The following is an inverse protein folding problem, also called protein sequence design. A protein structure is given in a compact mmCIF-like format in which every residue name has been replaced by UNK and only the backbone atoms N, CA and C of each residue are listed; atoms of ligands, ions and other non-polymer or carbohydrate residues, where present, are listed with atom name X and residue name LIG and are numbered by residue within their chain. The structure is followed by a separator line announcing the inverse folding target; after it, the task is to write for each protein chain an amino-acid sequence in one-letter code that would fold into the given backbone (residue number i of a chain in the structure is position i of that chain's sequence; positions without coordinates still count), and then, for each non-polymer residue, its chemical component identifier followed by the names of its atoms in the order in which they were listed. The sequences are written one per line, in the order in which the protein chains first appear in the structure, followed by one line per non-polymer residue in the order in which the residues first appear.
data_IF_889251007687
#
_entry.id   IF_889251007687
#
_cell.length_a   1.000
_cell.length_b   1.000
_cell.length_c   1.000
_cell.angle_alpha   90.00
_cell.angle_beta   90.00
_cell.angle_gamma   90.00
#
_symmetry.space_group_name_H-M   'P 1'
#
loop_
_entity.id
_entity.type
_entity.pdbx_description
1 polymer ?
#
# COMPACT_ATOMS: atom_id res chain seq x y z
N UNK A 1 -15.51 -1.16 12.33
CA UNK A 1 -15.39 -0.26 13.77
C UNK A 1 -15.63 0.69 12.28
N UNK A 2 -16.38 1.99 13.01
CA UNK A 2 -16.94 2.98 12.44
C UNK A 2 -16.34 4.59 12.96
N UNK A 3 -16.02 5.15 12.06
CA UNK A 3 -15.16 6.37 12.81
C UNK A 3 -16.02 7.14 12.75
N UNK A 4 -16.78 7.68 13.58
CA UNK A 4 -17.94 9.18 14.33
C UNK A 4 -17.32 10.12 14.81
N UNK A 5 -16.18 10.39 14.12
CA UNK A 5 -15.85 11.76 14.48
C UNK A 5 -16.36 13.37 13.72
N UNK A 6 -16.63 14.38 14.70
CA UNK A 6 -16.96 15.46 14.39
C UNK A 6 -16.27 15.59 12.94
N UNK A 7 -17.08 16.63 12.34
CA UNK A 7 -16.33 17.72 11.28
C UNK A 7 -14.90 18.34 11.93
N UNK A 8 -13.57 17.95 11.08
CA UNK A 8 -12.33 18.12 11.62
C UNK A 8 -11.59 17.53 12.36
N UNK A 9 -12.01 16.68 13.32
CA UNK A 9 -11.22 16.05 14.36
C UNK A 9 -10.38 14.74 13.41
N UNK A 10 -8.85 14.49 12.63
CA UNK A 10 -8.55 13.48 12.35
C UNK A 10 -8.97 12.66 11.89
N UNK A 11 -9.93 12.11 11.61
CA UNK A 11 -10.52 10.82 10.83
C UNK A 11 -9.01 9.87 9.83
N UNK A 12 -8.80 10.93 8.81
CA UNK A 12 -7.77 10.87 7.93
C UNK A 12 -6.72 10.61 8.49
N UNK A 13 -6.25 11.15 9.60
CA UNK A 13 -5.31 10.54 10.74
C UNK A 13 -5.18 9.03 10.89
N UNK A 14 -6.17 9.13 11.85
CA UNK A 14 -6.26 7.35 12.25
C UNK A 14 -6.31 6.70 10.77
N UNK A 15 -7.09 6.36 10.07
CA UNK A 15 -7.08 6.09 9.17
C UNK A 15 -6.04 5.32 8.39
N UNK A 16 -4.99 6.80 8.37
CA UNK A 16 -3.44 6.73 7.78
C UNK A 16 -2.90 6.41 8.97
N UNK A 17 -2.75 6.17 10.21
CA UNK A 17 -2.01 5.57 11.02
C UNK A 17 -2.21 3.82 11.56
N UNK A 18 -3.64 3.27 11.05
CA UNK A 18 -4.10 1.91 10.47
C UNK A 18 -3.82 1.42 9.41
N UNK A 19 -3.77 2.50 8.36
CA UNK A 19 -3.06 1.53 7.24
C UNK A 19 -1.50 1.15 7.35
N UNK A 20 -0.99 2.60 7.75
CA UNK A 20 0.58 2.45 8.02
C UNK A 20 0.41 1.35 8.89
N UNK A 21 0.05 0.74 10.19
CA UNK A 21 0.44 -0.05 11.28
C UNK A 21 0.35 -1.58 10.26
N UNK A 22 -0.96 -1.50 9.40
CA UNK A 22 -0.38 -3.17 8.78
C UNK A 22 0.08 -3.06 7.72
N UNK A 23 0.71 -2.15 6.87
CA UNK A 23 2.24 -2.54 6.05
C UNK A 23 3.39 -2.46 6.78
N UNK A 24 3.53 -1.81 7.84
CA UNK A 24 4.85 -2.16 9.14
C UNK A 24 4.59 -2.88 9.58
N UNK A 25 3.64 -3.76 10.38
CA UNK A 25 3.50 -5.15 10.39
C UNK A 25 3.58 -6.24 9.13
N UNK A 26 2.76 -5.65 8.21
CA UNK A 26 3.68 -7.05 6.77
C UNK A 26 4.98 -6.66 6.42
N UNK A 27 5.51 -5.98 6.16
CA UNK A 27 6.76 -5.44 6.05
C UNK A 27 8.09 -6.40 6.56
N UNK A 28 7.06 -6.09 8.75
CA UNK A 28 8.07 -7.08 9.48
C UNK A 28 8.08 -8.24 9.42
N UNK A 29 6.49 -8.81 8.80
CA UNK A 29 6.90 -10.59 8.94
C UNK A 29 7.54 -10.99 7.60
N UNK A 30 7.72 -10.00 6.56
CA UNK A 30 8.19 -10.42 5.42
C UNK A 30 9.71 -10.70 5.45
N UNK A 31 10.09 -9.55 6.23
CA UNK A 31 11.71 -8.93 6.64
C UNK A 31 12.33 -10.20 7.45
N UNK A 32 11.47 -11.08 8.00
CA UNK A 32 11.93 -12.23 9.13
C UNK A 32 12.19 -13.47 8.30
N UNK A 33 11.77 -13.52 6.94
CA UNK A 33 11.87 -14.59 5.73
C UNK A 33 13.52 -14.69 5.61
N UNK A 34 14.14 -15.75 5.57
CA UNK A 34 15.24 -16.09 5.27
C UNK A 34 15.44 -16.01 3.41
N UNK A 35 14.79 -16.47 3.16
CA UNK A 35 14.06 -16.37 1.25
C UNK A 35 12.59 -15.53 1.12
N UNK A 36 13.05 -15.09 0.14
CA UNK A 36 11.32 -14.56 -0.56
C UNK A 36 10.38 -15.39 -0.52
N UNK A 37 11.16 -16.15 -1.11
CA UNK A 37 10.37 -17.49 -1.50
C UNK A 37 9.55 -18.20 -0.28
N UNK A 38 9.95 -18.13 1.14
CA UNK A 38 9.33 -18.47 2.38
C UNK A 38 8.27 -17.62 2.46
N UNK A 39 7.97 -16.69 2.12
CA UNK A 39 6.27 -16.49 2.24
C UNK A 39 5.24 -16.89 1.38
N UNK A 40 5.85 -17.46 0.59
CA UNK A 40 4.57 -18.29 -0.40
C UNK A 40 4.64 -20.06 0.06
N UNK A 41 3.41 -20.05 0.00
CA UNK A 41 3.19 -21.52 0.15
C UNK A 41 3.00 -22.28 -1.76
N UNK A 42 3.49 -23.53 -1.40
CA UNK A 42 3.17 -24.34 -2.91
C UNK A 42 2.36 -24.15 -3.93
N UNK A 43 0.69 -23.78 -3.27
CA UNK A 43 -0.13 -23.79 -3.80
C UNK A 43 0.13 -22.54 -4.96
N UNK A 44 -0.25 -22.56 -6.31
CA UNK A 44 -0.41 -21.49 -7.05
C UNK A 44 -2.16 -21.40 -7.44
N UNK A 45 -2.36 -20.79 -7.63
CA UNK A 45 -3.86 -20.04 -8.70
C UNK A 45 -3.43 -20.15 -9.40
N UNK A 46 -4.29 -20.10 -10.97
CA UNK A 46 -4.42 -19.90 -11.94
C UNK A 46 -5.82 -19.25 -12.63
N UNK A 47 -5.71 -18.27 -13.30
CA UNK A 47 -6.93 -17.88 -14.14
C UNK A 47 -6.77 -16.99 -15.64
N UNK A 48 -7.38 -17.05 -16.26
CA UNK A 48 -7.53 -16.20 -17.49
C UNK A 48 -7.74 -14.90 -16.91
N UNK A 49 -6.84 -14.11 -17.16
CA UNK A 49 -7.68 -12.31 -17.11
C UNK A 49 -7.99 -11.73 -18.79
N UNK A 50 -8.30 -10.87 -18.78
CA UNK A 50 -9.02 -9.64 -19.75
C UNK A 50 -7.99 -10.06 -21.02
N UNK A 51 -7.99 -10.50 -22.05
CA UNK A 51 -7.36 -10.78 -23.32
C UNK A 51 -6.94 -11.99 -23.30
N UNK A 52 -7.45 -13.22 -22.78
CA UNK A 52 -7.17 -14.80 -23.00
C UNK A 52 -6.03 -14.71 -22.24
N UNK A 53 -5.15 -14.17 -21.34
CA UNK A 53 -3.96 -14.18 -20.83
C UNK A 53 -4.11 -15.19 -19.87
N UNK A 54 -3.72 -15.74 -19.42
CA UNK A 54 -3.02 -16.70 -18.61
C UNK A 54 -2.27 -15.96 -17.10
N UNK A 55 -2.89 -16.52 -16.16
CA UNK A 55 -1.90 -15.31 -15.10
C UNK A 55 -1.76 -16.38 -13.66
N UNK A 56 -0.80 -16.15 -13.03
CA UNK A 56 -0.53 -16.64 -12.04
C UNK A 56 0.02 -16.70 -10.93
N UNK A 57 -0.47 -17.03 -9.93
CA UNK A 57 -0.23 -16.19 -8.32
C UNK A 57 -0.16 -17.43 -7.43
N UNK A 58 0.96 -17.36 -6.60
CA UNK A 58 1.17 -18.38 -5.45
C UNK A 58 1.16 -17.69 -3.94
N UNK A 59 -0.15 -18.73 -3.85
CA UNK A 59 -0.57 -18.12 -2.15
C UNK A 59 -0.37 -17.51 -1.10
N UNK A 60 -0.02 -16.60 -0.25
CA UNK A 60 0.76 -16.42 0.73
C UNK A 60 0.34 -17.37 2.17
N UNK A 61 2.08 -17.57 2.61
CA UNK A 61 1.30 -18.29 4.02
C UNK A 61 0.66 -17.30 4.80
N UNK A 62 -0.02 -18.34 5.62
CA UNK A 62 -1.43 -17.47 6.95
C UNK A 62 -0.28 -16.18 7.59
N UNK A 63 0.96 -16.56 7.60
CA UNK A 63 2.21 -15.54 8.58
C UNK A 63 1.99 -14.28 8.09
N UNK A 64 1.97 -14.13 6.85
CA UNK A 64 2.08 -13.00 6.06
C UNK A 64 0.89 -12.59 5.32
N UNK A 65 -0.36 -13.18 5.22
CA UNK A 65 -1.46 -12.71 4.98
C UNK A 65 -2.64 -12.23 6.30
N UNK A 66 -3.51 -12.30 6.13
CA UNK A 66 -4.62 -11.28 6.59
C UNK A 66 -4.36 -10.19 7.29
N UNK A 67 -3.39 -9.31 6.83
CA UNK A 67 -2.97 -7.62 6.91
C UNK A 67 -4.04 -7.52 5.70
N UNK A 68 -5.06 -7.94 4.67
CA UNK A 68 -5.14 -7.08 3.45
C UNK A 68 -6.14 -5.82 3.80
N UNK A 69 -6.32 -4.90 3.72
CA UNK A 69 -7.34 -3.43 4.21
C UNK A 69 -8.25 -3.41 2.63
N UNK A 70 -9.71 -3.61 3.20
CA UNK A 70 -10.80 -2.81 2.42
C UNK A 70 -11.39 -1.87 2.95
N UNK A 71 -11.01 -0.63 2.30
CA UNK A 71 -11.87 1.15 2.66
C UNK A 71 -13.18 0.88 1.63
N UNK A 72 -14.35 1.34 2.06
CA UNK A 72 -15.02 1.64 1.08
C UNK A 72 -15.81 2.80 1.79
N UNK A 73 -16.24 3.87 1.03
CA UNK A 73 -16.80 5.17 1.25
C UNK A 73 -18.23 5.03 0.95
N UNK A 74 -19.59 5.80 1.87
CA UNK A 74 -20.90 5.88 0.73
C UNK A 74 -21.18 6.83 0.35
N UNK A 75 -19.65 8.31 -0.03
CA UNK A 75 -19.98 9.20 -0.65
C UNK A 75 -18.54 9.44 -1.86
N UNK A 76 -18.71 9.44 -2.87
CA UNK A 76 -18.11 8.89 -3.56
C UNK A 76 -17.04 10.36 -3.73
N UNK A 77 -17.65 11.78 -3.35
CA UNK A 77 -16.71 13.06 -3.09
C UNK A 77 -15.84 12.55 -1.90
N UNK A 78 -15.92 11.88 -0.90
CA UNK A 78 -14.79 11.34 0.10
C UNK A 78 -13.85 10.52 -0.50
N UNK A 79 -14.53 9.89 -1.34
CA UNK A 79 -13.36 8.93 -1.82
C UNK A 79 -12.17 9.24 -3.11
N UNK A 80 -12.19 10.27 -3.61
CA UNK A 80 -11.41 10.92 -4.69
C UNK A 80 -10.06 11.86 -3.58
N UNK A 81 -10.87 12.05 -2.36
CA UNK A 81 -10.04 12.97 -1.41
C UNK A 81 -9.43 11.93 -0.54
N UNK A 82 -10.06 10.27 -0.47
CA UNK A 82 -8.83 9.35 0.74
C UNK A 82 -8.00 9.09 -0.24
N UNK A 83 -8.30 8.67 -1.82
CA UNK A 83 -7.01 8.37 -2.34
C UNK A 83 -6.19 9.05 -2.41
N UNK A 84 -5.73 9.92 -2.75
CA UNK A 84 -4.81 11.64 -2.83
C UNK A 84 -4.27 11.65 -1.64
N UNK A 85 -5.28 11.73 -0.06
CA UNK A 85 -4.87 12.17 0.68
C UNK A 85 -3.85 11.16 1.57
N UNK A 86 -3.84 9.86 1.37
CA UNK A 86 -3.39 8.85 2.24
C UNK A 86 -1.96 8.71 1.66
N UNK A 87 -1.40 8.72 0.30
CA UNK A 87 0.10 8.53 -0.11
C UNK A 87 0.72 10.15 0.19
N UNK A 88 0.31 11.09 0.30
CA UNK A 88 0.51 12.35 0.15
C UNK A 88 1.92 12.23 1.18
N UNK A 89 2.72 12.70 0.45
CA UNK A 89 4.20 12.55 1.34
C UNK A 89 4.30 13.76 2.96
N UNK A 90 3.49 14.47 2.33
CA UNK A 90 3.32 16.23 3.77
C UNK A 90 2.61 15.58 4.32
N UNK A 91 1.96 13.97 4.52
CA UNK A 91 1.68 13.82 5.91
C UNK A 91 2.89 13.17 6.54
N UNK A 92 3.65 12.59 6.14
CA UNK A 92 4.74 11.80 6.49
C UNK A 92 5.68 13.10 8.17
N UNK A 93 5.44 13.19 8.51
CA UNK A 93 6.20 13.82 10.06
C UNK A 93 7.67 13.90 9.91
N UNK A 94 8.20 14.88 9.36
CA UNK A 94 9.86 14.93 9.17
C UNK A 94 10.66 14.99 10.62
N UNK A 95 10.94 13.92 10.61
CA UNK A 95 12.02 13.31 11.97
C UNK A 95 12.90 12.21 11.95
N UNK A 96 13.06 11.27 10.18
CA UNK A 96 13.93 10.62 10.25
C UNK A 96 14.15 10.84 8.82
N UNK A 97 15.19 11.20 8.45
CA UNK A 97 15.41 11.29 6.86
C UNK A 97 16.00 9.77 6.82
N UNK A 98 14.89 9.18 6.48
CA UNK A 98 15.32 7.47 5.49
C UNK A 98 14.87 7.99 4.43
N UNK A 99 16.76 7.33 3.58
CA UNK A 99 16.13 7.10 1.98
C UNK A 99 15.13 6.44 1.68
N UNK A 100 13.92 6.74 1.36
CA UNK A 100 13.21 5.64 1.66
C UNK A 100 12.40 6.09 -0.47
N UNK A 101 13.46 6.39 -0.99
CA UNK A 101 13.26 6.95 -2.42
C UNK A 101 13.20 5.78 -3.33
N UNK A 102 13.51 4.17 -3.25
CA UNK A 102 14.07 3.09 -4.09
C UNK A 102 12.73 2.78 -4.47
N UNK A 103 11.62 2.84 -4.31
CA UNK A 103 9.98 2.78 -5.10
C UNK A 103 9.40 4.07 -5.35
N UNK A 104 9.84 5.51 -5.03
CA UNK A 104 9.63 6.55 -5.54
C UNK A 104 8.89 6.79 -7.07
N UNK A 105 9.64 6.31 -7.85
CA UNK A 105 9.06 6.13 -9.22
C UNK A 105 7.77 5.31 -9.60
N UNK A 106 7.86 3.94 -8.97
CA UNK A 106 6.72 2.87 -8.98
C UNK A 106 5.73 3.32 -8.25
N UNK A 107 5.70 4.03 -6.75
CA UNK A 107 4.89 4.82 -6.08
C UNK A 107 4.06 5.94 -7.60
N UNK A 108 4.93 6.64 -7.88
CA UNK A 108 4.34 7.65 -8.66
C UNK A 108 3.51 7.22 -9.57
N UNK A 109 3.98 6.19 -10.53
CA UNK A 109 3.52 5.38 -11.20
C UNK A 109 2.15 4.96 -11.20
N UNK A 110 2.15 4.08 -10.15
CA UNK A 110 0.89 3.77 -9.05
C UNK A 110 -0.69 5.05 -8.87
N UNK A 111 0.21 6.07 -8.72
CA UNK A 111 -0.94 7.54 -8.76
C UNK A 111 -1.66 7.77 -9.92
N UNK A 112 -1.37 6.73 -11.15
CA UNK A 112 -1.20 7.73 -12.86
C UNK A 112 -0.59 8.50 -12.95
N UNK A 113 1.01 9.38 -12.06
CA UNK A 113 1.56 9.77 -12.28
C UNK A 113 2.36 9.60 -13.47
N UNK A 114 2.73 10.46 -14.75
CA UNK A 114 3.64 9.92 -15.65
C UNK A 114 4.93 10.42 -14.98
N UNK A 115 6.03 9.22 -14.71
CA UNK A 115 7.12 9.29 -13.87
C UNK A 115 8.11 10.16 -14.85
N UNK A 116 8.21 11.58 -14.68
CA UNK A 116 9.44 12.30 -14.72
C UNK A 116 10.72 12.01 -14.00
N UNK A 117 11.34 11.54 -14.65
CA UNK A 117 12.76 11.20 -14.65
C UNK A 117 13.69 12.42 -13.95
N UNK A 118 13.70 12.69 -12.52
CA UNK A 118 14.41 13.34 -12.56
C UNK A 118 15.95 12.90 -13.13
N UNK A 119 16.23 13.23 -14.01
CA UNK A 119 17.88 12.94 -14.17
C UNK A 119 19.01 13.14 -13.12
N UNK A 120 19.94 12.64 -12.42
CA UNK A 120 20.56 12.49 -11.82
C UNK A 120 21.90 13.88 -12.36
N UNK A 121 22.40 14.87 -11.22
CA UNK A 121 23.04 15.62 -11.62
C UNK A 121 24.47 15.16 -11.19
N UNK A 122 25.55 15.26 -12.45
CA UNK A 122 27.05 15.21 -11.73
C UNK A 122 27.50 13.85 -11.70
#
# INVERSE_FOLDING_TARGET
MGVNGLPGTGKMTMLRDILASNVVERARRLSACENPLDAFTERTHEWTGEGRMRRRARELRPGVAGLEKVVASANNADEENLSEEIPHRSAIKDGRNVDADYFACLATAALGGSGGGRGRPG
#
